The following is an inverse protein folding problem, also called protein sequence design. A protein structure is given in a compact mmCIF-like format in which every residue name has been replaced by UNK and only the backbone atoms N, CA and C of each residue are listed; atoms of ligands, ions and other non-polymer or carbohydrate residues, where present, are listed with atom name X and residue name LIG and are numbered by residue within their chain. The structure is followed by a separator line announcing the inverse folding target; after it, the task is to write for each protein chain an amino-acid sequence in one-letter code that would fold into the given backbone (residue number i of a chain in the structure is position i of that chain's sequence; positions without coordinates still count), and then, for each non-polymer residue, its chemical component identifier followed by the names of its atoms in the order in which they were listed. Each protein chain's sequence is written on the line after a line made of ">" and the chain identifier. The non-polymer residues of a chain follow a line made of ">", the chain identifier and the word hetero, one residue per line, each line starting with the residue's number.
data_IF_233674126742
#
_entry.id   IF_233674126742
#
_cell.length_a   1.000
_cell.length_b   1.000
_cell.length_c   1.000
_cell.angle_alpha   90.00
_cell.angle_beta   90.00
_cell.angle_gamma   90.00
#
_symmetry.space_group_name_H-M   'P 1'
#
loop_
_entity.id
_entity.type
_entity.pdbx_description
1 polymer ?
#
# COMPACT_ATOMS: atom_id res chain seq x y z
N UNK A 1 -46.09 -47.31 -25.95
CA UNK A 1 -46.21 -46.54 -25.93
C UNK A 1 -45.54 -45.69 -25.59
N UNK A 2 -45.37 -45.92 -25.45
CA UNK A 2 -44.45 -45.18 -25.37
C UNK A 2 -43.92 -44.60 -24.67
N UNK A 3 -43.75 -44.55 -24.77
CA UNK A 3 -42.71 -43.96 -24.29
C UNK A 3 -42.94 -42.84 -23.47
N UNK A 4 -42.20 -42.93 -23.59
CA UNK A 4 -41.74 -42.25 -23.18
C UNK A 4 -40.99 -41.83 -22.82
N UNK A 5 -41.05 -41.87 -22.64
CA UNK A 5 -40.01 -40.91 -22.49
C UNK A 5 -39.09 -40.32 -21.93
N UNK A 6 -39.54 -40.78 -22.06
CA UNK A 6 -38.78 -39.98 -21.50
C UNK A 6 -37.98 -39.57 -21.12
N UNK A 7 -37.88 -39.14 -20.76
CA UNK A 7 -37.24 -38.24 -20.68
C UNK A 7 -36.15 -37.74 -20.04
N UNK A 8 -36.56 -38.19 -19.76
CA UNK A 8 -35.73 -37.14 -20.01
C UNK A 8 -34.71 -36.80 -19.07
N UNK A 9 -35.03 -36.55 -19.41
CA UNK A 9 -34.28 -35.80 -18.86
C UNK A 9 -33.50 -35.78 -18.91
N UNK A 10 -33.55 -35.48 -18.50
CA UNK A 10 -32.72 -34.37 -18.15
C UNK A 10 -32.06 -34.29 -17.99
N UNK A 11 -31.61 -34.18 -17.92
CA UNK A 11 -31.20 -33.61 -17.73
C UNK A 11 -30.37 -32.99 -17.03
N UNK A 12 -30.30 -33.08 -16.87
CA UNK A 12 -29.94 -32.22 -16.71
C UNK A 12 -28.56 -31.84 -16.44
N UNK A 13 -28.83 -32.00 -16.58
CA UNK A 13 -28.11 -31.30 -16.29
C UNK A 13 -27.28 -30.47 -15.43
N UNK A 14 -27.83 -30.42 -15.73
CA UNK A 14 -26.49 -29.74 -14.89
C UNK A 14 -26.29 -29.26 -14.70
N UNK A 15 -25.64 -29.14 -14.61
CA UNK A 15 -25.39 -28.58 -14.56
C UNK A 15 -24.17 -28.03 -14.20
N UNK A 16 -24.20 -27.60 -13.76
CA UNK A 16 -23.58 -27.14 -13.61
C UNK A 16 -22.75 -26.14 -13.08
N UNK A 17 -22.91 -25.95 -13.08
CA UNK A 17 -21.71 -25.11 -13.26
C UNK A 17 -21.28 -24.67 -12.52
N UNK A 18 -20.54 -25.07 -11.86
CA UNK A 18 -20.07 -24.57 -11.06
C UNK A 18 -19.06 -23.74 -11.56
N UNK A 19 -19.54 -22.60 -10.95
CA UNK A 19 -18.81 -21.49 -11.22
C UNK A 19 -17.45 -21.61 -10.00
N UNK A 20 -16.24 -21.71 -11.29
CA UNK A 20 -15.51 -21.62 -9.97
C UNK A 20 -15.24 -19.84 -9.88
N UNK A 21 -15.09 -19.53 -8.58
CA UNK A 21 -14.86 -18.06 -8.25
C UNK A 21 -13.43 -18.08 -8.38
N UNK A 22 -13.30 -16.68 -9.27
CA UNK A 22 -11.87 -16.24 -9.33
C UNK A 22 -11.01 -16.40 -7.86
N UNK A 23 -10.10 -17.06 -8.42
CA UNK A 23 -8.92 -17.14 -7.25
C UNK A 23 -8.71 -15.77 -7.00
N UNK A 24 -8.59 -14.91 -5.88
CA UNK A 24 -8.19 -14.22 -5.05
C UNK A 24 -6.72 -13.96 -4.27
N UNK A 25 -5.60 -13.86 -5.14
CA UNK A 25 -4.55 -13.62 -4.70
C UNK A 25 -4.71 -12.76 -3.33
N UNK A 26 -4.39 -13.17 -1.97
CA UNK A 26 -3.54 -12.44 -0.90
C UNK A 26 -2.91 -11.53 -1.01
N UNK A 27 -3.81 -9.73 -0.90
CA UNK A 27 -3.07 -8.71 -0.87
C UNK A 27 -2.08 -8.91 0.43
N UNK A 28 -0.55 -8.95 -0.06
CA UNK A 28 0.68 -8.91 0.98
C UNK A 28 1.46 -7.50 0.78
N UNK A 29 0.27 -6.64 -0.06
CA UNK A 29 1.51 -4.88 0.10
C UNK A 29 1.15 -3.96 1.34
N UNK A 30 2.09 -3.39 1.14
CA UNK A 30 2.16 -2.89 2.60
C UNK A 30 1.78 -1.19 2.06
N UNK A 31 1.38 -0.57 2.88
CA UNK A 31 1.29 0.85 3.16
C UNK A 31 2.19 1.65 3.76
N UNK A 32 2.81 2.43 3.47
CA UNK A 32 3.62 3.77 4.25
C UNK A 32 2.60 4.82 4.24
N UNK A 33 2.74 5.23 5.61
CA UNK A 33 1.88 6.32 6.23
C UNK A 33 2.82 7.11 7.29
N UNK A 34 1.87 8.76 7.66
CA UNK A 34 2.55 8.91 8.61
C UNK A 34 2.52 10.81 8.47
N UNK A 35 3.23 11.44 9.31
CA UNK A 35 2.98 13.07 9.56
C UNK A 35 4.26 13.39 9.19
N UNK A 36 4.40 14.94 8.74
CA UNK A 36 5.43 15.22 8.47
C UNK A 36 5.29 16.68 9.41
N UNK A 37 6.24 16.81 10.48
CA UNK A 37 5.98 17.69 11.78
C UNK A 37 7.28 18.56 11.99
N UNK A 38 7.60 19.54 12.50
CA UNK A 38 8.35 20.55 12.43
C UNK A 38 8.89 20.07 14.30
N UNK A 39 9.61 20.66 15.10
CA UNK A 39 9.57 20.00 16.36
C UNK A 39 8.89 20.17 17.38
N UNK A 40 8.27 21.12 17.32
CA UNK A 40 6.81 21.23 18.30
C UNK A 40 5.68 20.51 17.41
N UNK A 41 5.95 19.34 16.55
CA UNK A 41 4.60 18.63 16.24
C UNK A 41 3.99 19.35 15.69
N UNK A 42 3.93 20.57 15.20
CA UNK A 42 3.14 21.48 14.00
C UNK A 42 3.33 20.36 12.58
N UNK A 43 2.12 20.25 12.06
CA UNK A 43 2.16 19.90 10.71
C UNK A 43 2.96 20.61 9.60
N UNK A 44 3.36 20.26 8.54
CA UNK A 44 4.06 20.89 7.52
C UNK A 44 3.52 20.49 6.14
N UNK A 45 2.43 21.77 6.07
CA UNK A 45 1.40 21.70 4.58
C UNK A 45 2.85 21.64 3.56
N UNK A 46 2.84 21.06 2.35
CA UNK A 46 3.76 20.71 1.23
C UNK A 46 5.30 20.67 1.65
N UNK A 47 5.30 20.40 2.32
CA UNK A 47 6.60 19.00 2.38
C UNK A 47 6.71 18.06 1.72
N UNK A 48 7.52 17.78 1.36
CA UNK A 48 7.59 17.03 -0.26
C UNK A 48 8.58 15.45 1.22
N UNK A 49 7.83 14.38 0.35
CA UNK A 49 8.00 12.88 1.07
C UNK A 49 8.70 12.31 -0.37
N UNK A 50 10.08 11.67 0.04
CA UNK A 50 11.02 10.97 -0.78
C UNK A 50 11.00 9.31 -0.48
N UNK A 51 10.68 8.94 -1.31
CA UNK A 51 10.49 6.95 -1.19
C UNK A 51 11.42 6.42 -1.80
N UNK A 52 12.87 5.75 -1.21
CA UNK A 52 13.66 5.15 -1.62
C UNK A 52 13.10 3.80 -2.27
N UNK A 53 13.28 2.89 -3.08
CA UNK A 53 13.35 1.34 -3.14
C UNK A 53 14.56 1.38 -2.93
N UNK A 54 15.42 0.42 -1.68
CA UNK A 54 16.92 0.58 -1.99
C UNK A 54 17.65 -0.45 -2.48
N UNK A 55 16.61 -1.35 -3.78
CA UNK A 55 16.90 -2.28 -4.64
C UNK A 55 16.84 -2.21 -5.58
N UNK A 56 15.95 -0.95 -6.42
CA UNK A 56 16.15 -0.77 -7.48
C UNK A 56 16.84 0.81 -7.40
N UNK A 57 17.08 1.32 -6.45
CA UNK A 57 17.40 2.73 -5.90
C UNK A 57 15.85 3.88 -6.77
N UNK A 58 14.93 3.37 -7.39
CA UNK A 58 13.83 3.72 -7.32
C UNK A 58 13.00 5.04 -6.48
N UNK A 59 12.95 6.08 -6.97
CA UNK A 59 12.69 7.11 -6.18
C UNK A 59 10.87 7.33 -6.54
N UNK A 60 9.88 7.87 -5.39
CA UNK A 60 8.66 8.39 -4.94
C UNK A 60 8.53 9.26 -4.21
N UNK A 61 7.91 10.09 -4.75
CA UNK A 61 7.33 11.19 -4.14
C UNK A 61 6.19 11.73 -3.76
N UNK A 62 5.61 12.19 -2.70
CA UNK A 62 4.43 12.85 -2.14
C UNK A 62 4.63 14.17 -1.69
N UNK A 63 3.84 15.40 -1.70
CA UNK A 63 3.63 16.19 -1.24
C UNK A 63 2.51 16.53 -0.34
N UNK A 64 2.70 16.90 0.46
CA UNK A 64 1.62 16.51 1.89
C UNK A 64 0.68 17.71 1.58
N UNK A 65 -0.81 17.59 1.72
CA UNK A 65 -1.50 18.35 1.77
C UNK A 65 -1.54 19.20 3.45
N UNK A 66 -2.68 19.64 3.80
CA UNK A 66 -2.74 20.67 5.24
C UNK A 66 -2.73 20.08 6.08
N UNK A 67 -3.19 18.50 6.01
CA UNK A 67 -3.41 17.56 7.14
C UNK A 67 -1.88 17.73 7.92
N UNK A 68 -0.87 17.46 6.67
CA UNK A 68 0.69 16.84 6.59
C UNK A 68 0.97 15.39 6.65
N UNK A 69 0.21 15.36 6.45
CA UNK A 69 -0.36 13.00 6.23
C UNK A 69 0.42 12.64 4.74
N UNK A 70 1.36 11.70 4.75
CA UNK A 70 1.85 11.60 3.80
C UNK A 70 1.25 10.00 3.52
N UNK A 71 1.47 9.26 2.04
CA UNK A 71 0.49 8.04 2.13
C UNK A 71 1.40 7.35 1.05
N UNK A 72 2.01 5.88 0.89
CA UNK A 72 2.33 5.28 -0.17
C UNK A 72 2.15 3.79 0.03
N UNK A 73 0.76 3.59 -0.71
CA UNK A 73 0.40 2.44 -0.81
C UNK A 73 1.04 1.47 -1.91
N UNK A 74 0.62 0.27 -1.75
CA UNK A 74 1.21 -0.85 -2.43
C UNK A 74 2.98 -1.21 -2.75
N UNK A 75 3.36 -1.11 -1.23
CA UNK A 75 4.52 -1.14 -1.14
C UNK A 75 4.86 -3.04 -1.35
N UNK A 76 6.32 -2.70 -1.31
CA UNK A 76 6.70 -4.97 -1.86
C UNK A 76 6.78 -5.02 -0.30
N UNK A 77 6.25 -6.62 0.12
CA UNK A 77 6.33 -6.94 1.58
C UNK A 77 8.17 -7.08 1.54
N UNK A 78 8.62 -7.66 0.79
CA UNK A 78 10.17 -8.21 0.23
C UNK A 78 11.23 -7.36 0.31
N UNK A 79 10.81 -5.58 -0.16
CA UNK A 79 11.82 -4.63 0.22
C UNK A 79 12.13 -3.52 0.83
N UNK A 80 13.39 -3.67 1.57
CA UNK A 80 13.54 -2.50 2.89
C UNK A 80 13.42 -0.75 1.48
N UNK A 81 12.39 0.07 2.25
CA UNK A 81 12.30 1.23 1.62
C UNK A 81 13.12 2.27 2.76
N UNK A 82 13.80 3.29 2.16
CA UNK A 82 13.80 4.14 3.09
C UNK A 82 13.01 5.88 2.71
N UNK A 83 12.95 6.47 3.83
CA UNK A 83 11.80 7.80 3.58
C UNK A 83 12.18 8.84 4.38
N UNK A 84 11.98 9.99 3.43
CA UNK A 84 12.43 11.00 4.51
C UNK A 84 11.65 12.12 3.70
N UNK A 85 11.71 13.37 4.31
CA UNK A 85 10.85 14.60 4.03
C UNK A 85 11.89 15.95 4.02
N UNK A 86 11.35 16.78 2.94
CA UNK A 86 12.24 18.00 3.06
C UNK A 86 11.13 18.90 3.39
N UNK A 87 11.61 20.15 3.71
CA UNK A 87 10.40 21.33 3.82
C UNK A 87 11.31 22.55 3.73
N UNK A 88 10.97 23.79 2.50
CA UNK A 88 12.09 24.63 2.85
C UNK A 88 13.61 24.44 2.65
N UNK A 89 14.23 23.28 2.05
CA UNK A 89 15.12 23.62 1.93
C UNK A 89 16.00 23.11 3.37
N UNK A 90 15.21 22.15 4.41
CA UNK A 90 15.73 21.39 5.37
C UNK A 90 15.05 20.10 4.64
N UNK A 91 16.13 19.11 5.81
CA UNK A 91 15.86 17.45 5.58
C UNK A 91 15.70 16.94 6.53
N UNK A 92 14.40 16.04 6.84
CA UNK A 92 14.32 15.19 8.04
C UNK A 92 15.33 13.93 7.88
N UNK A 93 15.22 13.27 9.20
CA UNK A 93 16.20 12.27 9.15
C UNK A 93 15.54 11.22 7.78
N UNK A 94 16.53 10.34 7.93
CA UNK A 94 16.28 9.24 7.27
C UNK A 94 15.72 7.71 7.94
N UNK A 95 14.74 7.52 7.99
CA UNK A 95 13.69 6.24 8.18
C UNK A 95 13.53 5.51 7.39
N UNK A 96 13.56 4.18 7.99
CA UNK A 96 13.70 2.76 7.05
C UNK A 96 12.86 1.98 7.40
N UNK A 97 11.77 1.47 6.16
CA UNK A 97 10.43 0.54 6.68
C UNK A 97 11.35 -0.59 6.08
N UNK A 98 11.57 -1.84 7.12
CA UNK A 98 12.42 -2.84 6.85
C UNK A 98 11.42 -4.36 6.32
N UNK A 99 11.86 -4.81 5.70
CA UNK A 99 11.04 -6.05 4.51
C UNK A 99 11.11 -7.33 6.10
N UNK A 100 11.45 -6.66 7.08
CA UNK A 100 11.32 -8.02 8.45
C UNK A 100 10.12 -7.26 9.11
N UNK A 101 9.93 -6.18 8.94
CA UNK A 101 8.59 -5.74 9.84
C UNK A 101 7.45 -6.23 8.85
N UNK A 102 6.55 -7.03 9.95
CA UNK A 102 5.70 -7.78 9.23
C UNK A 102 4.31 -7.06 9.30
N UNK A 103 4.22 -6.17 10.04
CA UNK A 103 3.11 -5.12 9.70
C UNK A 103 2.72 -4.41 8.57
N UNK A 104 1.46 -5.32 7.66
CA UNK A 104 0.98 -4.29 6.33
C UNK A 104 1.18 -2.77 6.01
N UNK A 105 0.19 -1.94 7.56
CA UNK A 105 0.51 -0.43 7.82
C UNK A 105 1.49 -0.27 8.68
N UNK A 106 2.47 0.21 7.82
CA UNK A 106 3.54 1.17 9.02
C UNK A 106 3.36 2.76 8.84
N UNK A 107 3.65 3.47 10.48
CA UNK A 107 3.43 4.52 10.71
C UNK A 107 5.03 4.85 10.86
N UNK A 108 5.56 6.33 10.32
CA UNK A 108 6.55 6.89 10.21
C UNK A 108 6.19 8.35 10.33
N UNK A 109 6.18 9.11 11.84
CA UNK A 109 6.31 10.51 11.65
C UNK A 109 7.75 11.04 10.83
N UNK A 110 7.88 12.34 10.25
CA UNK A 110 9.45 12.48 9.71
C UNK A 110 9.35 13.55 10.33
N UNK A 111 10.19 14.58 11.08
CA UNK A 111 10.36 15.46 11.87
C UNK A 111 11.62 16.16 11.22
N UNK A 112 11.06 17.73 10.50
CA UNK A 112 12.10 18.41 10.12
C UNK A 112 12.23 19.74 10.73
N UNK A 113 13.87 19.81 10.81
CA UNK A 113 13.78 21.03 11.85
C UNK A 113 14.02 22.51 10.81
N UNK A 114 12.75 23.34 11.44
CA UNK A 114 12.92 24.59 10.42
C UNK A 114 13.31 25.29 11.06
N UNK A 115 14.47 25.43 11.90
CA UNK A 115 15.06 26.91 12.15
C UNK A 115 16.50 27.19 11.25
#
# INVERSE_FOLDING_TARGET
>A
MRKCQLLALGLILLAVTAVAEPYKEKDTSRLLTGKVINQQDGVLPNAVVYLTNTRTHAVKTYIVSEDGIYRFPALSPNIDYEVYAQFNGHKSDTKTMSQFDTRQQVQVNLKVDTK
#
